data_IF_506471373340
#
_entry.id   IF_506471373340
#
_cell.length_a   1.000
_cell.length_b   1.000
_cell.length_c   1.000
_cell.angle_alpha   90.00
_cell.angle_beta   90.00
_cell.angle_gamma   90.00
#
_symmetry.space_group_name_H-M   'P 1'
#
loop_
_entity.id
_entity.type
_entity.pdbx_description
1 polymer ?
#
# COMPACT_ATOMS: atom_id res chain seq x y z
N UNK A 1 41.99 -7.00 -3.46
CA UNK A 1 41.66 -6.37 -4.67
C UNK A 1 40.56 -6.57 -5.81
N UNK A 2 39.83 -7.73 -5.45
CA UNK A 2 38.16 -7.81 -6.50
C UNK A 2 36.87 -7.22 -5.30
N UNK A 3 37.11 -7.37 -4.16
CA UNK A 3 36.12 -6.49 -3.36
C UNK A 3 36.07 -4.78 -3.89
N UNK A 4 37.45 -3.84 -3.74
CA UNK A 4 37.13 -2.77 -4.59
C UNK A 4 36.21 -2.70 -5.88
N UNK A 5 36.75 -3.45 -6.46
CA UNK A 5 35.97 -2.80 -7.99
C UNK A 5 34.63 -3.43 -8.04
N UNK A 6 33.74 -4.53 -7.25
CA UNK A 6 32.71 -4.40 -7.59
C UNK A 6 32.00 -3.08 -6.55
N UNK A 7 32.77 -2.79 -5.58
CA UNK A 7 32.16 -1.43 -4.72
C UNK A 7 31.56 -0.06 -5.69
N UNK A 8 33.20 -0.48 -6.58
CA UNK A 8 32.54 0.63 -7.63
C UNK A 8 31.95 0.44 -9.11
N UNK A 9 31.85 -0.23 -9.33
CA UNK A 9 30.93 -1.14 -10.59
C UNK A 9 29.06 -0.47 -9.62
N UNK A 10 28.62 -0.71 -8.29
CA UNK A 10 27.83 -0.37 -8.13
C UNK A 10 27.57 0.92 -7.64
N UNK A 11 28.75 1.42 -7.11
CA UNK A 11 28.64 3.15 -6.78
C UNK A 11 28.38 3.84 -8.25
N UNK A 12 28.51 3.33 -9.23
CA UNK A 12 28.53 3.73 -10.93
C UNK A 12 27.27 3.70 -11.13
N UNK A 13 26.44 2.46 -11.13
CA UNK A 13 25.13 2.20 -11.11
C UNK A 13 24.10 3.22 -10.46
N UNK A 14 24.27 3.15 -9.23
CA UNK A 14 23.77 4.20 -8.23
C UNK A 14 23.60 5.71 -9.00
N UNK A 15 24.92 6.18 -9.35
CA UNK A 15 25.59 7.55 -9.95
C UNK A 15 24.36 7.58 -11.27
N UNK A 16 24.40 7.00 -11.76
CA UNK A 16 23.68 6.79 -13.05
C UNK A 16 22.15 6.85 -12.97
N UNK A 17 21.81 6.43 -11.90
CA UNK A 17 20.10 6.23 -11.72
C UNK A 17 20.15 7.39 -11.16
N UNK A 18 20.88 7.69 -9.75
CA UNK A 18 20.54 9.45 -9.44
C UNK A 18 20.73 10.54 -10.58
N UNK A 19 21.75 10.22 -11.59
CA UNK A 19 21.69 11.62 -12.33
C UNK A 19 20.26 11.42 -13.56
N UNK A 20 20.02 10.17 -13.60
CA UNK A 20 18.84 10.06 -14.27
C UNK A 20 17.79 10.57 -13.73
N UNK A 21 17.45 10.18 -12.47
CA UNK A 21 16.50 11.41 -11.79
C UNK A 21 16.54 12.76 -11.54
N UNK A 22 17.27 12.76 -11.52
CA UNK A 22 18.03 14.42 -11.84
C UNK A 22 17.18 15.21 -12.98
N UNK A 23 17.70 14.60 -13.85
CA UNK A 23 17.23 14.77 -15.19
C UNK A 23 15.72 14.67 -15.34
N UNK A 24 15.12 13.71 -15.64
CA UNK A 24 13.52 13.79 -15.49
C UNK A 24 12.79 14.58 -14.31
N UNK A 25 13.28 15.12 -12.82
CA UNK A 25 12.46 16.08 -12.27
C UNK A 25 12.89 17.28 -12.79
N UNK A 26 13.98 17.49 -13.21
CA UNK A 26 14.42 18.91 -14.32
C UNK A 26 13.66 18.49 -15.59
N UNK A 27 12.72 18.07 -16.25
CA UNK A 27 12.08 17.83 -17.41
C UNK A 27 10.76 17.57 -16.90
N UNK A 28 10.12 17.69 -15.92
CA UNK A 28 8.81 17.79 -15.43
C UNK A 28 8.56 16.43 -15.30
N UNK A 29 9.11 15.34 -15.83
CA UNK A 29 8.78 14.24 -16.77
C UNK A 29 9.05 13.14 -15.31
N UNK A 30 9.42 13.33 -13.94
CA UNK A 30 9.51 12.46 -13.14
C UNK A 30 8.19 12.02 -11.89
N UNK A 31 7.32 10.62 -12.57
CA UNK A 31 6.16 10.59 -11.97
C UNK A 31 5.54 9.84 -10.90
N UNK A 32 7.28 9.17 -10.79
CA UNK A 32 7.80 8.07 -9.66
C UNK A 32 7.46 8.63 -8.06
N UNK A 33 6.98 8.20 -7.65
CA UNK A 33 6.93 8.09 -5.68
C UNK A 33 6.43 9.42 -5.33
N UNK A 34 5.60 10.48 -6.46
CA UNK A 34 4.80 11.69 -5.84
C UNK A 34 4.02 11.36 -4.68
N UNK A 35 4.10 11.95 -3.45
CA UNK A 35 3.41 12.12 -2.38
C UNK A 35 1.63 12.55 -3.21
N UNK A 36 0.63 11.42 -2.40
CA UNK A 36 -0.71 11.61 -2.45
C UNK A 36 -1.18 12.51 -1.05
N UNK A 37 -1.34 13.59 -1.22
CA UNK A 37 -1.73 14.17 0.16
C UNK A 37 -3.37 13.55 0.48
N UNK A 38 -4.26 13.60 -0.68
CA UNK A 38 -5.42 13.07 -0.12
C UNK A 38 -6.34 12.23 -1.06
N UNK A 39 -6.36 11.20 -0.44
CA UNK A 39 -7.94 10.16 -1.54
C UNK A 39 -9.08 10.50 -1.29
N UNK A 40 -9.16 10.83 -2.17
CA UNK A 40 -11.15 10.79 -2.72
C UNK A 40 -11.28 10.18 -3.29
N UNK A 41 -12.19 9.63 -2.75
CA UNK A 41 -13.48 8.59 -3.55
C UNK A 41 -13.84 8.35 -5.12
N UNK A 42 -14.16 7.72 -5.76
CA UNK A 42 -14.28 7.76 -7.11
C UNK A 42 -13.28 7.75 -7.72
N UNK A 43 -11.46 6.85 -7.55
CA UNK A 43 -10.67 6.79 -8.16
C UNK A 43 -9.91 8.20 -8.85
N UNK A 44 -9.91 9.03 -7.30
CA UNK A 44 -9.60 10.94 -7.37
C UNK A 44 -8.65 10.73 -6.40
N UNK A 45 -7.30 11.65 -6.62
CA UNK A 45 -6.66 12.19 -5.39
C UNK A 45 -5.65 13.39 -5.87
N UNK A 46 -5.46 14.00 -4.76
CA UNK A 46 -4.53 15.40 -4.73
C UNK A 46 -3.16 14.87 -4.77
N UNK A 47 -2.82 15.25 -5.68
CA UNK A 47 -0.70 14.78 -5.99
C UNK A 47 -0.33 16.22 -6.24
N UNK A 48 0.20 16.82 -5.41
CA UNK A 48 0.94 18.12 -5.15
C UNK A 48 0.15 19.04 -5.94
N UNK A 49 -0.83 19.31 -4.65
CA UNK A 49 -2.39 20.26 -4.78
C UNK A 49 -2.68 20.43 -5.95
N UNK A 50 -2.63 18.93 -6.89
CA UNK A 50 -3.72 19.13 -8.10
C UNK A 50 -4.69 17.71 -7.94
N UNK A 51 -5.87 18.11 -8.39
CA UNK A 51 -6.65 17.12 -8.21
C UNK A 51 -6.51 16.08 -9.37
N UNK A 52 -6.73 15.08 -9.64
CA UNK A 52 -5.92 13.93 -10.72
C UNK A 52 -6.71 13.00 -10.12
N UNK A 53 -7.14 12.32 -11.80
CA UNK A 53 -7.59 10.80 -11.56
C UNK A 53 -6.44 9.85 -11.54
N UNK A 54 -6.40 9.08 -10.80
CA UNK A 54 -6.25 7.58 -9.98
C UNK A 54 -5.96 6.55 -10.94
N UNK A 55 -5.49 6.48 -12.12
CA UNK A 55 -5.29 5.13 -12.76
C UNK A 55 -4.10 3.84 -12.31
N UNK A 56 -3.62 4.07 -11.36
CA UNK A 56 -2.30 3.64 -11.58
C UNK A 56 -3.01 2.73 -9.81
N UNK A 57 -4.00 2.63 -9.55
CA UNK A 57 -4.31 1.83 -8.53
C UNK A 57 -4.46 0.71 -8.44
N UNK A 58 -4.12 -0.16 -7.31
CA UNK A 58 -4.91 -1.59 -6.84
C UNK A 58 -6.90 -1.70 -6.63
N UNK A 59 -7.32 -0.90 -6.89
CA UNK A 59 -8.96 -0.02 -6.53
C UNK A 59 -10.27 -1.04 -7.70
N UNK A 60 -9.29 -2.40 -8.05
CA UNK A 60 -9.94 -2.59 -9.39
C UNK A 60 -11.52 -2.77 -8.99
N UNK A 61 -12.02 -2.86 -7.82
CA UNK A 61 -13.73 -3.32 -7.42
C UNK A 61 -14.02 -1.74 -7.12
N UNK A 62 -13.42 -0.62 -7.04
CA UNK A 62 -13.52 1.05 -7.01
C UNK A 62 -14.23 0.94 -5.13
N UNK A 63 -13.74 -0.07 -4.72
CA UNK A 63 -14.17 0.23 -3.30
C UNK A 63 -12.94 0.72 -2.10
N UNK A 64 -12.07 1.11 -2.59
CA UNK A 64 -11.30 2.13 -1.63
C UNK A 64 -11.84 3.37 -1.18
N UNK A 65 -11.69 3.88 0.47
CA UNK A 65 -13.00 4.70 0.06
C UNK A 65 -14.07 4.70 0.52
N UNK A 66 -15.49 3.34 0.38
CA UNK A 66 -16.21 2.93 0.73
C UNK A 66 -16.79 3.40 1.84
N UNK A 67 -17.61 4.02 1.92
CA UNK A 67 -18.01 4.50 3.83
C UNK A 67 -18.37 3.50 4.60
N UNK A 68 -19.03 2.05 4.14
CA UNK A 68 -19.00 0.78 5.42
C UNK A 68 -17.20 0.59 5.38
N UNK A 69 -16.86 0.22 4.43
CA UNK A 69 -15.33 -0.24 4.93
C UNK A 69 -15.16 0.87 6.05
N UNK A 70 -14.58 2.03 5.71
CA UNK A 70 -14.39 3.05 6.70
C UNK A 70 -15.18 2.73 8.11
N UNK A 71 -16.19 2.90 8.14
CA UNK A 71 -16.73 2.59 9.51
C UNK A 71 -16.64 1.29 10.01
N UNK A 72 -16.58 -0.13 9.38
CA UNK A 72 -16.05 -0.96 10.18
C UNK A 72 -14.85 -1.80 10.30
N UNK A 73 -13.78 -0.65 9.35
CA UNK A 73 -12.06 -0.83 9.99
C UNK A 73 -12.37 0.21 11.83
N UNK A 74 -13.04 0.98 11.26
CA UNK A 74 -13.38 1.73 13.08
C UNK A 74 -13.86 1.72 14.32
N UNK A 75 -14.74 0.85 13.94
CA UNK A 75 -15.47 -0.22 14.73
C UNK A 75 -14.30 -1.10 15.49
N UNK A 76 -14.12 -1.99 14.40
CA UNK A 76 -12.83 -2.27 14.75
C UNK A 76 -11.35 -2.18 15.30
N UNK A 77 -11.15 -0.92 15.39
CA UNK A 77 -10.29 -0.17 15.95
C UNK A 77 -10.82 -0.05 17.25
N UNK A 78 -11.71 0.45 17.69
CA UNK A 78 -12.46 0.95 18.77
C UNK A 78 -12.60 -0.75 19.54
N UNK A 79 -12.70 -1.81 18.90
CA UNK A 79 -13.19 -2.79 19.88
C UNK A 79 -11.30 -3.50 20.01
N UNK A 80 -10.87 -4.15 19.08
CA UNK A 80 -9.65 -5.08 19.08
C UNK A 80 -8.23 -3.79 19.14
N UNK A 81 -8.32 -2.68 19.28
CA UNK A 81 -6.96 -1.47 19.42
C UNK A 81 -6.66 -1.90 18.11
N UNK A 82 -4.84 -1.83 18.49
CA UNK A 82 -4.32 -0.99 16.42
C UNK A 82 -3.66 -2.45 16.26
N UNK A 83 -4.12 -3.74 16.50
CA UNK A 83 -3.10 -4.95 16.90
C UNK A 83 -3.49 -5.99 17.47
N UNK A 84 -2.85 -7.09 17.40
CA UNK A 84 -3.19 -8.45 18.12
C UNK A 84 -1.74 -8.70 18.67
N UNK A 85 -2.18 -9.28 20.04
CA UNK A 85 -1.33 -9.19 21.14
C UNK A 85 -0.55 -10.38 20.82
N UNK A 86 -0.49 -11.12 20.16
CA UNK A 86 0.55 -12.13 19.55
C UNK A 86 0.44 -12.73 18.26
N UNK A 87 0.88 -13.95 18.16
CA UNK A 87 0.93 -14.87 16.56
C UNK A 87 -0.54 -15.36 17.02
N UNK A 88 -1.06 -16.26 15.83
CA UNK A 88 -2.46 -16.82 15.39
C UNK A 88 -2.75 -17.75 16.46
N UNK A 89 -1.31 -18.72 16.38
CA UNK A 89 -1.40 -19.77 17.48
C UNK A 89 -1.34 -19.39 18.80
N UNK A 90 -0.91 -18.36 19.34
CA UNK A 90 -1.10 -18.36 20.76
C UNK A 90 -2.02 -17.53 21.14
N UNK A 91 -1.86 -15.88 21.12
CA UNK A 91 -2.53 -15.37 21.82
C UNK A 91 -3.40 -13.50 20.29
N UNK A 92 -3.18 -14.27 19.41
CA UNK A 92 -3.41 -13.34 18.16
C UNK A 92 -4.40 -13.58 17.36
N UNK A 93 -5.07 -14.63 17.74
CA UNK A 93 -6.32 -15.05 17.36
C UNK A 93 -7.72 -14.58 17.81
N UNK A 94 -8.38 -13.48 17.00
CA UNK A 94 -9.40 -12.45 17.32
C UNK A 94 -10.32 -13.43 16.63
N UNK A 95 -12.06 -13.29 17.14
CA UNK A 95 -13.00 -13.51 16.65
C UNK A 95 -13.12 -13.04 15.36
N UNK A 96 -12.45 -11.96 14.81
CA UNK A 96 -12.56 -11.03 13.42
C UNK A 96 -11.94 -12.09 12.97
N UNK A 97 -11.22 -12.75 12.77
CA UNK A 97 -9.87 -13.70 11.70
C UNK A 97 -10.84 -14.65 11.80
N UNK A 98 -11.93 -15.36 12.60
CA UNK A 98 -12.95 -17.00 12.60
C UNK A 98 -14.01 -16.46 11.57
N UNK A 99 -14.42 -15.30 12.02
CA UNK A 99 -15.46 -14.98 11.03
C UNK A 99 -15.13 -14.47 9.80
N UNK A 100 -14.02 -13.87 9.26
CA UNK A 100 -13.69 -14.12 8.05
C UNK A 100 -13.33 -14.70 7.15
N UNK A 101 -13.03 -16.09 7.89
CA UNK A 101 -11.96 -17.74 7.47
C UNK A 101 -13.07 -18.05 7.01
N UNK A 102 -14.57 -18.34 8.29
CA UNK A 102 -16.20 -18.76 7.96
C UNK A 102 -16.86 -17.91 6.24
N UNK A 103 -16.19 -16.95 6.17
CA UNK A 103 -17.30 -15.93 5.67
C UNK A 103 -16.57 -16.10 4.28
N UNK A 104 -15.43 -16.13 3.82
CA UNK A 104 -14.56 -16.70 2.87
C UNK A 104 -14.39 -18.43 2.44
N UNK A 105 -14.81 -18.96 3.50
CA UNK A 105 -14.96 -20.53 3.08
C UNK A 105 -16.07 -20.45 2.78
N UNK A 106 -17.58 -20.15 2.87
CA UNK A 106 -18.97 -20.34 2.38
C UNK A 106 -18.73 -19.22 1.14
N UNK A 107 -18.11 -18.16 0.92
CA UNK A 107 -18.30 -17.62 -0.19
C UNK A 107 -17.49 -18.62 -1.41
N UNK A 108 -16.81 -19.10 -1.09
CA UNK A 108 -16.10 -20.28 -1.51
C UNK A 108 -16.36 -22.16 -1.77
N UNK A 109 -17.17 -22.00 -1.07
CA UNK A 109 -17.80 -23.48 -1.35
C UNK A 109 -16.59 -23.88 -0.62
N UNK A 110 -15.54 -23.54 -0.05
CA UNK A 110 -14.43 -24.28 0.52
C UNK A 110 -15.20 -25.13 2.51
N UNK A 111 -14.30 -25.67 2.78
CA UNK A 111 -13.83 -25.91 4.01
C UNK A 111 -12.99 -24.50 5.21
N UNK A 112 -13.18 -24.20 6.31
CA UNK A 112 -12.52 -22.97 6.62
C UNK A 112 -11.70 -23.57 7.13
#
# INVERSE_FOLDING_TARGET
MESNRANDAVSQRIQAMVNRVADLKARERYFYNMPVTELRGGARAIVNGRDMGMYASYGYLGLLGHPRIGEAAKAAVDKYGTGTNGVRMLAGTLDLHVELEETIADFKHAEA
#
